data_IF_116810473393
#
_entry.id   IF_116810473393
#
_cell.length_a   1.000
_cell.length_b   1.000
_cell.length_c   1.000
_cell.angle_alpha   90.00
_cell.angle_beta   90.00
_cell.angle_gamma   90.00
#
_symmetry.space_group_name_H-M   'P 1'
#
loop_
_entity.id
_entity.type
_entity.pdbx_description
1 polymer ?
#
# COMPACT_ATOMS: atom_id res chain seq x y z
N UNK A 1 62.79 14.28 38.71
CA UNK A 1 61.49 13.24 38.54
C UNK A 1 60.55 13.68 37.90
N UNK A 2 60.40 12.70 36.52
CA UNK A 2 59.18 13.76 35.74
C UNK A 2 58.51 12.44 35.52
N UNK A 3 56.71 12.69 35.77
CA UNK A 3 55.85 11.20 35.74
C UNK A 3 55.12 12.21 34.34
N UNK A 4 55.30 11.10 32.94
CA UNK A 4 54.30 11.15 31.94
C UNK A 4 53.22 10.58 32.32
N UNK A 5 52.26 11.15 32.35
CA UNK A 5 50.82 10.68 32.18
C UNK A 5 50.42 9.92 31.10
N UNK A 6 50.63 8.81 30.75
CA UNK A 6 50.07 8.09 29.86
C UNK A 6 48.32 7.94 29.64
N UNK A 7 48.00 9.42 28.71
CA UNK A 7 46.41 9.11 28.37
C UNK A 7 45.92 8.07 27.31
N UNK A 8 45.40 6.94 27.59
CA UNK A 8 44.67 5.61 27.06
C UNK A 8 43.49 6.65 26.67
N UNK A 9 43.42 7.01 25.39
CA UNK A 9 42.38 7.06 24.87
C UNK A 9 41.26 5.51 24.39
N UNK A 10 40.24 5.55 25.07
CA UNK A 10 39.43 4.11 24.72
C UNK A 10 38.33 4.54 23.46
N UNK A 11 38.80 4.07 22.51
CA UNK A 11 37.45 4.05 21.29
C UNK A 11 36.66 3.02 21.70
N UNK A 12 35.37 3.85 22.05
CA UNK A 12 34.20 3.35 22.25
C UNK A 12 33.58 2.98 20.30
N UNK A 13 34.14 2.22 20.30
CA UNK A 13 32.93 1.60 18.60
C UNK A 13 31.97 1.21 18.90
N UNK A 14 31.15 1.88 19.15
CA UNK A 14 29.64 1.59 18.87
C UNK A 14 29.41 0.88 17.62
N UNK A 15 29.15 -0.49 18.22
CA UNK A 15 28.36 -1.27 17.22
C UNK A 15 26.67 -1.12 16.98
N UNK A 16 26.63 -0.73 15.64
CA UNK A 16 25.40 -0.07 15.36
C UNK A 16 24.67 -1.68 15.58
N UNK A 17 23.63 -1.27 16.48
CA UNK A 17 23.02 -2.91 16.77
C UNK A 17 21.94 -2.66 15.58
N UNK A 18 21.88 -3.89 14.37
CA UNK A 18 20.44 -3.52 13.76
C UNK A 18 19.50 -4.04 14.69
N UNK A 19 18.45 -3.12 14.60
CA UNK A 19 17.18 -3.23 15.34
C UNK A 19 16.83 -4.27 14.22
N UNK A 20 16.04 -5.24 14.29
CA UNK A 20 14.87 -5.77 14.12
C UNK A 20 14.04 -4.64 13.19
N UNK A 21 13.54 -5.33 12.03
CA UNK A 21 12.64 -4.42 10.54
C UNK A 21 11.17 -3.85 12.04
N UNK A 22 11.05 -2.73 11.79
CA UNK A 22 9.88 -2.14 12.78
C UNK A 22 9.13 -2.07 11.69
N UNK A 23 7.72 -2.94 12.03
CA UNK A 23 6.71 -3.03 10.87
C UNK A 23 5.33 -2.51 11.92
N UNK A 24 5.90 -0.86 11.43
CA UNK A 24 4.72 0.34 11.90
C UNK A 24 3.34 0.56 11.50
N UNK A 25 2.76 -0.51 10.86
CA UNK A 25 1.78 -0.15 9.73
C UNK A 25 0.77 -1.92 9.42
N UNK A 26 -0.06 -2.48 9.57
CA UNK A 26 -1.13 -3.37 9.32
C UNK A 26 -2.39 -3.16 8.86
N UNK A 27 -2.05 -3.25 7.20
CA UNK A 27 -3.40 -3.49 6.45
C UNK A 27 -3.72 -4.50 5.94
N UNK A 28 -5.07 -5.13 6.29
CA UNK A 28 -6.03 -6.09 5.79
C UNK A 28 -6.74 -5.41 4.56
N UNK A 29 -6.78 -6.91 3.98
CA UNK A 29 -7.41 -6.15 1.98
C UNK A 29 -7.92 -7.33 1.64
N UNK A 30 -9.23 -7.10 1.34
CA UNK A 30 -10.03 -7.99 0.10
C UNK A 30 -10.56 -7.07 -0.85
N UNK A 31 -10.23 -7.86 -1.94
CA UNK A 31 -10.48 -7.65 -3.14
C UNK A 31 -12.50 -7.68 -3.49
N UNK A 32 -12.95 -7.51 -4.07
CA UNK A 32 -14.57 -7.12 -3.95
C UNK A 32 -14.83 -7.37 -5.22
N UNK A 33 -16.08 -7.71 -5.30
CA UNK A 33 -16.57 -7.87 -6.27
C UNK A 33 -17.53 -6.67 -7.13
N UNK A 34 -16.56 -6.23 -8.04
CA UNK A 34 -16.74 -4.39 -8.57
C UNK A 34 -17.91 -4.59 -9.26
N UNK A 35 -18.86 -5.52 -9.40
CA UNK A 35 -19.87 -5.15 -10.38
C UNK A 35 -20.95 -4.64 -9.39
N UNK A 36 -20.91 -5.21 -7.86
CA UNK A 36 -21.56 -4.62 -6.70
C UNK A 36 -21.84 -2.94 -6.63
N UNK A 37 -21.02 -2.75 -7.32
CA UNK A 37 -20.90 -0.71 -7.39
C UNK A 37 -21.14 -0.15 -8.61
N UNK A 38 -22.06 0.90 -8.32
CA UNK A 38 -22.43 1.78 -9.95
C UNK A 38 -22.15 3.28 -9.70
N UNK A 39 -21.49 3.76 -10.25
CA UNK A 39 -21.03 5.64 -10.18
C UNK A 39 -22.37 5.91 -9.64
N UNK A 40 -23.46 5.73 -10.12
CA UNK A 40 -24.82 6.28 -9.63
C UNK A 40 -25.36 6.08 -8.33
N UNK A 41 -24.95 4.79 -8.19
CA UNK A 41 -25.41 4.65 -6.64
C UNK A 41 -24.22 4.38 -5.78
N UNK A 42 -23.49 5.19 -6.02
CA UNK A 42 -21.44 4.78 -5.18
C UNK A 42 -21.44 4.87 -4.05
N UNK A 43 -22.13 5.73 -3.18
CA UNK A 43 -22.16 6.35 -1.84
C UNK A 43 -23.26 5.01 -1.10
N UNK A 44 -24.76 5.05 -2.04
CA UNK A 44 -25.36 3.83 -1.54
C UNK A 44 -24.91 2.34 -1.38
N UNK A 45 -24.02 1.58 -2.30
CA UNK A 45 -23.13 0.94 -2.37
C UNK A 45 -22.66 0.73 -1.45
N UNK A 46 -21.63 1.41 -1.36
CA UNK A 46 -20.42 1.57 -0.45
C UNK A 46 -21.38 1.61 1.51
N UNK A 47 -22.12 2.13 1.54
CA UNK A 47 -22.80 2.45 2.75
C UNK A 47 -23.44 0.78 3.37
N UNK A 48 -24.06 0.16 2.43
CA UNK A 48 -24.45 -1.62 1.71
C UNK A 48 -23.07 -2.21 2.40
N UNK A 49 -22.11 -1.77 2.04
CA UNK A 49 -20.98 -2.56 2.12
C UNK A 49 -20.54 -2.68 3.85
N UNK A 50 -20.56 -1.36 4.22
CA UNK A 50 -20.26 -1.13 5.74
C UNK A 50 -21.25 -1.59 6.78
N UNK A 51 -22.59 -1.52 5.80
CA UNK A 51 -23.29 -2.39 7.05
C UNK A 51 -23.56 -3.22 7.49
N UNK A 52 -23.10 -4.11 6.50
CA UNK A 52 -22.75 -5.52 6.29
C UNK A 52 -21.35 -6.14 7.12
N UNK A 53 -20.18 -5.11 7.13
CA UNK A 53 -18.99 -5.40 7.66
C UNK A 53 -19.37 -4.87 9.01
N UNK A 54 -20.08 -4.22 9.59
CA UNK A 54 -20.63 -4.04 10.81
C UNK A 54 -21.24 -4.88 11.25
N UNK A 55 -21.86 -5.24 11.20
CA UNK A 55 -23.04 -6.32 11.47
C UNK A 55 -21.80 -8.01 11.54
N UNK A 56 -21.46 -8.09 11.01
CA UNK A 56 -20.17 -9.15 10.34
C UNK A 56 -18.90 -8.56 11.55
N UNK A 57 -18.52 -8.05 11.28
CA UNK A 57 -17.27 -7.60 12.81
C UNK A 57 -17.78 -7.47 13.74
N UNK A 58 -19.13 -6.62 14.44
CA UNK A 58 -19.67 -6.47 15.66
C UNK A 58 -19.90 -7.74 15.98
N UNK A 59 -20.54 -9.35 15.88
CA UNK A 59 -20.54 -10.29 15.77
C UNK A 59 -19.56 -10.98 16.23
N UNK A 60 -18.69 -10.70 15.54
CA UNK A 60 -17.22 -11.74 15.79
C UNK A 60 -16.58 -11.09 16.86
N UNK A 61 -16.46 -9.96 17.06
CA UNK A 61 -15.42 -9.07 18.51
C UNK A 61 -16.59 -9.27 19.21
N UNK A 62 -17.53 -8.44 19.18
CA UNK A 62 -18.10 -8.40 20.66
C UNK A 62 -17.88 -6.61 20.65
N UNK A 63 -17.63 -5.91 19.78
CA UNK A 63 -17.15 -4.37 19.80
C UNK A 63 -17.58 -3.57 18.76
N UNK A 64 -17.59 -2.67 18.89
CA UNK A 64 -18.56 -2.00 17.53
C UNK A 64 -17.50 -1.57 16.87
N UNK A 65 -18.06 -1.04 15.75
CA UNK A 65 -17.94 -0.68 14.51
C UNK A 65 -18.70 0.98 14.41
N UNK A 66 -18.12 1.93 13.95
CA UNK A 66 -18.27 3.42 14.33
C UNK A 66 -17.87 4.26 13.30
N UNK A 67 -18.87 5.48 12.75
CA UNK A 67 -18.23 6.44 11.71
C UNK A 67 -19.50 5.94 10.39
N UNK A 68 -19.18 7.20 9.32
CA UNK A 68 -19.68 6.74 8.28
C UNK A 68 -18.91 6.89 7.30
N UNK A 69 -19.28 6.38 6.16
CA UNK A 69 -18.30 6.50 5.36
C UNK A 69 -18.62 7.66 4.32
N UNK A 70 -16.95 8.67 3.98
CA UNK A 70 -16.88 10.01 3.02
C UNK A 70 -15.97 9.62 2.72
N UNK A 71 -16.33 10.24 1.39
CA UNK A 71 -15.47 10.36 -0.07
C UNK A 71 -14.34 11.05 0.42
N UNK A 72 -13.42 10.56 0.97
CA UNK A 72 -12.27 11.68 0.76
C UNK A 72 -11.04 11.46 0.20
N UNK A 73 -10.99 10.97 -1.10
CA UNK A 73 -10.38 10.84 -1.88
C UNK A 73 -10.61 11.11 -3.35
N UNK A 74 -10.40 11.74 -4.30
CA UNK A 74 -10.85 11.89 -5.99
C UNK A 74 -9.36 11.78 -6.43
N UNK A 75 -8.74 11.17 -7.48
CA UNK A 75 -7.36 11.40 -7.51
C UNK A 75 -6.87 10.40 -8.88
N UNK A 76 -5.95 10.63 -9.35
CA UNK A 76 -5.93 10.06 -10.79
C UNK A 76 -4.59 9.01 -9.86
N UNK A 77 -4.36 7.46 -10.57
CA UNK A 77 -3.24 6.79 -10.35
C UNK A 77 -3.11 5.98 -11.68
N UNK A 78 -1.52 6.32 -11.71
CA UNK A 78 -0.56 5.76 -12.43
C UNK A 78 0.73 4.85 -12.53
N UNK A 79 0.74 3.84 -13.27
CA UNK A 79 1.65 3.20 -12.82
C UNK A 79 2.60 3.30 -14.01
N UNK A 80 4.09 2.73 -13.40
CA UNK A 80 5.08 3.62 -14.35
C UNK A 80 6.21 2.09 -14.68
N UNK A 81 6.54 1.68 -15.77
CA UNK A 81 7.15 0.39 -15.95
C UNK A 81 8.19 0.55 -17.34
N UNK A 82 9.42 -0.18 -17.35
CA UNK A 82 9.72 -0.51 -18.84
C UNK A 82 8.73 -1.35 -19.73
N UNK A 83 8.50 -0.90 -20.42
CA UNK A 83 7.61 -1.43 -21.91
C UNK A 83 8.42 -2.76 -22.47
N UNK A 84 7.85 -3.71 -22.30
CA UNK A 84 8.55 -4.91 -23.20
C UNK A 84 9.20 -5.77 -21.84
N UNK A 85 9.62 -5.44 -20.97
CA UNK A 85 10.14 -6.38 -19.71
C UNK A 85 9.94 -6.26 -18.74
N UNK A 86 9.12 -4.78 -18.10
CA UNK A 86 8.68 -4.75 -16.64
C UNK A 86 9.70 -5.03 -16.06
N UNK A 87 10.94 -4.36 -15.93
CA UNK A 87 11.83 -4.82 -14.87
C UNK A 87 11.50 -4.62 -13.48
N UNK A 88 11.06 -3.37 -13.24
CA UNK A 88 10.70 -2.87 -12.20
C UNK A 88 9.37 -4.21 -10.90
N UNK A 89 8.39 -4.41 -11.64
CA UNK A 89 7.61 -5.39 -11.63
C UNK A 89 8.37 -6.73 -11.35
N UNK A 90 9.48 -6.96 -12.14
CA UNK A 90 10.30 -8.18 -12.43
C UNK A 90 11.09 -8.54 -11.32
N UNK A 91 11.69 -7.44 -10.51
CA UNK A 91 12.59 -6.94 -9.54
C UNK A 91 12.08 -7.10 -8.07
N UNK A 92 10.64 -6.88 -8.19
CA UNK A 92 9.82 -6.46 -7.18
C UNK A 92 9.13 -5.15 -6.60
N UNK A 93 9.53 -4.28 -7.44
CA UNK A 93 8.87 -2.83 -7.36
C UNK A 93 8.09 -2.42 -7.91
N UNK A 94 6.95 -1.55 -7.17
CA UNK A 94 6.31 -1.44 -8.13
C UNK A 94 6.40 0.86 -8.30
N UNK A 95 6.93 1.61 -9.06
CA UNK A 95 6.95 2.40 -9.48
C UNK A 95 5.15 3.34 -9.80
N UNK A 96 5.15 4.16 -8.74
CA UNK A 96 3.56 4.72 -8.88
C UNK A 96 3.43 6.26 -8.83
N UNK A 97 2.74 6.98 -9.78
CA UNK A 97 2.59 8.57 -9.85
C UNK A 97 0.66 8.42 -9.08
N UNK A 98 0.43 9.63 -8.19
CA UNK A 98 -0.64 9.80 -7.74
C UNK A 98 -0.60 11.62 -7.70
N UNK A 99 -1.93 11.97 -8.59
CA UNK A 99 -2.36 13.21 -8.71
C UNK A 99 -3.64 13.38 -7.74
N UNK A 100 -3.33 14.32 -6.96
CA UNK A 100 -4.82 14.85 -5.79
C UNK A 100 -4.44 16.33 -5.78
N UNK A 101 -6.01 16.39 -6.52
CA UNK A 101 -5.85 18.59 -6.67
C UNK A 101 -4.77 19.35 -6.83
N UNK A 102 -4.29 18.40 -8.23
CA UNK A 102 -3.18 19.30 -8.86
C UNK A 102 -1.87 18.87 -8.17
N UNK A 103 -2.14 18.06 -7.07
CA UNK A 103 -0.90 18.07 -6.43
C UNK A 103 0.14 16.45 -6.33
N UNK A 104 0.92 16.49 -7.12
CA UNK A 104 1.28 15.08 -7.93
C UNK A 104 2.13 13.95 -6.64
N UNK A 105 2.17 13.42 -6.75
CA UNK A 105 3.37 12.22 -5.31
C UNK A 105 3.52 11.04 -5.90
N UNK A 106 4.74 10.58 -6.11
CA UNK A 106 5.76 9.52 -6.52
C UNK A 106 5.66 8.68 -5.05
N UNK A 107 5.94 7.06 -5.65
CA UNK A 107 5.43 6.39 -4.74
C UNK A 107 6.53 5.26 -5.00
N UNK A 108 7.36 5.25 -4.65
CA UNK A 108 8.49 3.97 -4.95
C UNK A 108 8.25 2.63 -3.85
N UNK A 109 7.76 1.37 -4.21
CA UNK A 109 7.10 0.48 -2.85
C UNK A 109 7.75 -1.06 -3.68
N UNK A 110 8.57 -1.63 -2.72
CA UNK A 110 9.26 -3.23 -3.02
C UNK A 110 8.36 -3.70 -2.16
N UNK A 111 8.48 -5.31 -2.18
CA UNK A 111 7.28 -6.27 -2.13
C UNK A 111 8.13 -7.44 -1.60
N UNK A 112 8.46 -7.90 -0.46
CA UNK A 112 8.78 -9.44 -0.46
C UNK A 112 7.91 -10.01 0.93
N UNK A 113 7.53 -11.36 0.63
CA UNK A 113 6.90 -12.30 2.08
C UNK A 113 8.37 -12.34 3.42
N UNK A 114 9.65 -11.96 3.11
CA UNK A 114 10.11 -11.90 3.71
C UNK A 114 10.45 -9.88 4.56
N UNK A 115 10.47 -10.06 5.73
CA UNK A 115 10.32 -8.86 6.44
C UNK A 115 12.01 -7.86 6.45
N UNK A 116 12.43 -8.68 6.19
CA UNK A 116 14.05 -8.37 6.68
C UNK A 116 14.62 -8.31 5.20
N UNK A 117 14.48 -8.82 3.84
CA UNK A 117 14.55 -8.57 2.64
C UNK A 117 13.74 -7.54 2.06
N UNK A 118 12.67 -7.20 3.05
CA UNK A 118 12.08 -5.86 2.19
C UNK A 118 12.29 -4.93 2.75
N UNK A 119 12.77 -5.04 4.31
CA UNK A 119 13.42 -3.46 5.09
C UNK A 119 14.80 -3.33 4.31
N UNK A 120 15.66 -4.24 3.95
CA UNK A 120 17.08 -4.14 3.55
C UNK A 120 17.08 -3.45 1.78
N UNK A 121 15.82 -3.02 1.55
CA UNK A 121 15.87 -2.69 0.15
C UNK A 121 15.68 -1.14 0.30
N UNK A 122 16.63 -0.64 -0.14
CA UNK A 122 16.47 0.79 0.14
C UNK A 122 15.72 1.88 -0.79
N UNK A 123 14.29 1.95 -0.39
CA UNK A 123 13.48 2.88 -1.03
C UNK A 123 13.77 4.83 -0.20
N UNK A 124 14.47 5.08 0.27
CA UNK A 124 14.86 6.15 0.68
C UNK A 124 14.64 7.09 -0.59
N UNK A 125 14.22 8.70 0.00
CA UNK A 125 14.02 9.84 -0.74
C UNK A 125 14.64 11.01 -0.40
N UNK A 126 15.62 11.49 -1.42
CA UNK A 126 15.83 13.03 -0.45
C UNK A 126 15.10 14.20 -1.22
N UNK A 127 13.83 13.76 -1.61
CA UNK A 127 12.95 14.88 -1.63
C UNK A 127 12.47 15.23 -0.45
N UNK A 128 12.00 16.67 -0.06
CA UNK A 128 11.76 17.05 0.83
C UNK A 128 9.91 16.61 1.28
N UNK A 129 9.78 16.46 2.23
CA UNK A 129 8.39 16.02 2.70
C UNK A 129 8.29 14.40 1.98
N UNK A 130 9.06 13.45 1.50
CA UNK A 130 9.14 12.40 2.06
C UNK A 130 9.27 11.78 3.09
N UNK A 131 8.37 10.57 3.11
CA UNK A 131 7.91 9.19 4.21
C UNK A 131 7.99 8.10 3.54
N UNK A 132 8.70 7.35 4.56
CA UNK A 132 9.10 6.00 4.12
C UNK A 132 8.49 5.15 5.39
N UNK A 133 7.60 3.77 5.20
CA UNK A 133 7.61 2.96 6.02
C UNK A 133 7.40 1.20 5.62
N UNK A 134 7.73 0.58 6.45
CA UNK A 134 7.64 -1.02 6.21
C UNK A 134 6.23 -1.15 6.84
N UNK A 135 5.95 -1.90 5.99
CA UNK A 135 4.28 -2.30 6.67
C UNK A 135 4.14 -3.85 6.21
N UNK A 136 3.15 -4.71 6.98
CA UNK A 136 2.41 -5.89 6.69
C UNK A 136 1.25 -5.25 5.88
N UNK A 137 1.13 -6.25 4.62
CA UNK A 137 0.11 -6.18 3.63
C UNK A 137 -0.58 -7.45 3.99
N UNK A 138 -1.82 -7.85 4.44
CA UNK A 138 -2.08 -9.16 4.63
C UNK A 138 -3.60 -9.03 4.03
N UNK A 139 -3.69 -9.89 3.06
CA UNK A 139 -4.69 -10.26 2.67
C UNK A 139 -5.00 -12.22 2.05
N UNK A 140 -6.16 -11.80 1.57
CA UNK A 140 -6.27 -13.54 1.12
C UNK A 140 -5.78 -14.18 -0.17
N UNK A 141 -5.52 -15.25 -0.20
CA UNK A 141 -5.72 -15.87 -1.93
C UNK A 141 -6.27 -16.97 -1.84
N UNK A 142 -6.49 -17.59 -2.91
CA UNK A 142 -6.79 -18.66 -2.94
C UNK A 142 -6.35 -20.20 -2.79
N UNK A 143 -5.20 -20.23 -1.97
CA UNK A 143 -4.62 -21.15 -1.23
C UNK A 143 -4.44 -20.69 0.00
N UNK A 144 -4.69 -19.97 0.20
CA UNK A 144 -4.60 -19.84 1.89
C UNK A 144 -5.53 -18.57 2.15
N UNK A 145 -6.46 -18.53 3.41
CA UNK A 145 -6.91 -17.55 3.81
C UNK A 145 -6.57 -16.52 4.42
N UNK A 146 -5.01 -16.94 4.92
CA UNK A 146 -4.69 -15.64 4.83
C UNK A 146 -2.86 -15.49 4.30
N UNK A 147 -2.63 -14.59 3.72
CA UNK A 147 -0.96 -14.49 2.73
C UNK A 147 -0.70 -12.86 3.75
N UNK A 148 0.54 -12.42 4.00
CA UNK A 148 1.00 -11.61 4.14
C UNK A 148 2.65 -11.72 3.27
N UNK A 149 2.55 -10.14 2.99
CA UNK A 149 4.06 -9.82 2.18
C UNK A 149 3.90 -8.47 2.67
N UNK A 150 5.53 -8.49 2.85
CA UNK A 150 5.75 -6.87 3.90
C UNK A 150 6.02 -5.70 2.18
N UNK A 151 5.72 -4.57 2.74
CA UNK A 151 5.99 -4.05 1.21
C UNK A 151 6.79 -2.48 2.61
N UNK A 152 7.73 -2.12 1.97
CA UNK A 152 8.96 -0.90 1.94
C UNK A 152 8.72 -0.06 0.97
N UNK A 153 8.09 0.63 1.12
CA UNK A 153 7.84 2.04 0.53
C UNK A 153 8.22 3.41 1.13
N UNK A 154 8.30 4.31 -0.06
CA UNK A 154 8.25 6.22 0.06
C UNK A 154 7.57 6.38 -0.48
N UNK A 155 6.96 7.29 0.09
CA UNK A 155 5.89 8.55 -1.08
C UNK A 155 7.04 9.74 -0.62
N UNK A 156 6.94 10.56 -2.13
CA UNK A 156 7.47 11.91 -2.35
C UNK A 156 6.88 12.92 -2.93
N UNK A 157 6.68 13.97 -2.73
CA UNK A 157 6.33 14.72 -3.93
C UNK A 157 7.09 14.91 -5.21
N UNK A 158 6.14 14.99 -6.17
CA UNK A 158 6.79 14.66 -7.78
C UNK A 158 7.09 15.90 -8.16
N UNK A 159 8.87 15.77 -8.67
CA UNK A 159 8.98 17.18 -8.96
C UNK A 159 9.54 17.55 -10.08
N UNK A 160 8.62 15.92 -11.21
CA UNK A 160 9.30 16.05 -12.32
C UNK A 160 7.89 15.24 -13.37
N UNK A 161 8.49 15.38 -14.76
CA UNK A 161 7.37 14.71 -15.36
C UNK A 161 7.97 13.22 -15.72
N UNK A 162 7.34 12.13 -15.62
CA UNK A 162 7.53 10.72 -15.51
C UNK A 162 8.13 10.06 -16.37
N UNK A 163 8.99 9.91 -17.51
CA UNK A 163 9.42 9.28 -18.85
C UNK A 163 10.64 8.32 -18.38
N UNK A 164 11.56 8.43 -17.49
CA UNK A 164 12.61 7.20 -17.74
C UNK A 164 13.08 7.06 -16.27
N UNK A 165 13.96 5.97 -16.74
CA UNK A 165 14.68 5.55 -15.25
C UNK A 165 15.21 6.76 -14.44
N UNK A 166 15.97 7.52 -14.87
CA UNK A 166 16.33 9.57 -14.40
C UNK A 166 15.46 9.60 -13.08
N UNK A 167 14.14 9.78 -13.75
CA UNK A 167 13.26 10.67 -12.95
C UNK A 167 12.78 9.46 -11.84
N UNK A 168 13.39 8.36 -11.90
CA UNK A 168 13.07 7.36 -10.82
C UNK A 168 14.26 7.94 -10.13
N UNK A 169 15.29 7.84 -9.96
CA UNK A 169 16.96 8.12 -9.45
C UNK A 169 16.72 9.03 -8.89
N UNK A 170 15.96 10.18 -9.53
CA UNK A 170 16.06 11.65 -9.34
C UNK A 170 15.37 11.76 -7.41
N UNK A 171 14.10 11.06 -7.41
CA UNK A 171 13.42 11.27 -6.39
C UNK A 171 14.28 10.05 -5.34
N UNK A 172 14.70 9.19 -5.81
CA UNK A 172 15.42 7.63 -4.78
C UNK A 172 16.42 7.38 -5.40
N UNK A 173 17.71 7.83 -4.64
CA UNK A 173 18.61 8.03 -5.15
C UNK A 173 19.94 6.55 -4.99
N UNK A 174 19.12 5.71 -3.28
CA UNK A 174 19.79 4.62 -3.24
C UNK A 174 19.34 3.71 -4.22
N UNK A 175 18.23 3.39 -4.92
CA UNK A 175 17.44 2.72 -5.80
C UNK A 175 18.58 2.52 -7.06
N UNK A 176 19.09 4.13 -7.43
CA UNK A 176 20.30 3.99 -8.16
C UNK A 176 21.65 2.99 -8.01
N UNK A 177 22.08 3.74 -6.75
CA UNK A 177 23.01 3.10 -6.03
C UNK A 177 23.32 1.44 -6.10
N UNK A 178 22.04 0.75 -5.89
CA UNK A 178 21.76 -0.57 -5.76
C UNK A 178 21.41 -1.53 -6.90
N UNK A 179 20.53 -0.99 -8.21
CA UNK A 179 20.73 -1.48 -9.28
C UNK A 179 21.27 -1.22 -11.02
N UNK A 180 21.81 0.15 -10.79
CA UNK A 180 22.63 1.14 -11.57
C UNK A 180 21.95 0.97 -12.81
N UNK A 181 20.66 1.04 -12.61
CA UNK A 181 20.10 0.82 -14.62
C UNK A 181 20.31 2.15 -15.07
N UNK A 182 20.24 1.85 -16.30
CA UNK A 182 20.70 3.06 -17.33
C UNK A 182 19.20 3.97 -17.45
N UNK A 183 19.90 5.27 -17.27
CA UNK A 183 18.67 6.86 -16.63
C UNK A 183 18.17 6.75 -17.91
N UNK A 184 18.81 6.60 -19.32
CA UNK A 184 18.06 6.91 -20.46
C UNK A 184 16.97 5.75 -20.80
N UNK A 185 16.89 4.45 -19.91
CA UNK A 185 15.70 3.54 -19.71
C UNK A 185 14.63 4.27 -19.99
N UNK A 186 13.61 4.34 -21.33
CA UNK A 186 12.28 4.55 -20.66
C UNK A 186 11.45 3.90 -20.30
N UNK A 187 10.97 4.73 -19.63
CA UNK A 187 9.52 4.76 -18.85
C UNK A 187 8.23 4.91 -19.57
N UNK A 188 7.33 3.68 -19.02
CA UNK A 188 5.98 3.70 -19.90
C UNK A 188 4.74 3.84 -19.13
N UNK A 189 3.90 4.25 -19.34
CA UNK A 189 2.20 3.72 -18.50
C UNK A 189 2.12 2.31 -18.68
N UNK A 190 2.18 1.78 -17.65
CA UNK A 190 1.56 0.20 -17.82
C UNK A 190 0.59 0.48 -18.07
N UNK A 191 -0.21 -0.51 -19.25
CA UNK A 191 -1.25 -0.89 -19.54
C UNK A 191 -1.98 0.46 -20.23
N UNK A 192 -0.99 1.41 -20.49
CA UNK A 192 -1.90 2.60 -21.08
C UNK A 192 -3.14 3.10 -20.35
N UNK A 193 -2.93 2.56 -18.73
CA UNK A 193 -4.18 3.00 -17.65
C UNK A 193 -3.95 4.35 -16.95
N UNK A 194 -4.76 4.87 -17.16
CA UNK A 194 -5.09 5.90 -16.16
C UNK A 194 -5.93 5.64 -15.20
N UNK A 195 -5.85 5.54 -13.79
CA UNK A 195 -6.47 4.66 -12.99
C UNK A 195 -7.12 6.07 -12.36
N UNK A 196 -8.72 6.44 -12.11
CA UNK A 196 -9.67 7.39 -11.75
C UNK A 196 -9.98 6.85 -10.74
N UNK A 197 -9.52 7.32 -9.07
CA UNK A 197 -9.27 6.75 -7.93
C UNK A 197 -10.42 7.31 -6.79
N UNK A 198 -11.13 6.82 -6.38
CA UNK A 198 -12.59 7.05 -4.95
C UNK A 198 -12.39 6.36 -3.69
N UNK A 199 -12.11 6.70 -2.70
CA UNK A 199 -11.76 6.20 -1.33
C UNK A 199 -12.31 7.09 -0.45
N UNK A 200 -13.36 6.00 -0.07
CA UNK A 200 -14.06 6.44 1.30
C UNK A 200 -13.67 5.73 2.67
N UNK A 201 -13.48 6.68 3.69
CA UNK A 201 -12.61 7.02 5.18
C UNK A 201 -14.16 6.86 5.81
N UNK A 202 -13.76 7.48 6.88
CA UNK A 202 -14.26 7.56 8.33
C UNK A 202 -14.93 6.83 8.86
N UNK A 203 -15.03 5.08 9.09
CA UNK A 203 -15.60 4.35 9.63
C UNK A 203 -14.19 3.52 10.21
N UNK A 204 -14.56 3.23 11.55
CA UNK A 204 -13.26 2.57 12.38
C UNK A 204 -13.98 1.36 13.22
N UNK A 205 -13.18 0.36 13.34
CA UNK A 205 -13.22 -0.92 13.87
C UNK A 205 -12.47 -0.42 14.94
N UNK A 206 -13.24 -0.68 16.22
CA UNK A 206 -12.76 -0.72 17.77
C UNK A 206 -11.92 -2.10 18.04
N UNK A 207 -10.25 -2.01 17.82
CA UNK A 207 -9.81 -3.20 18.19
C UNK A 207 -9.16 -3.29 19.90
N UNK A 208 -9.56 -2.47 20.11
CA UNK A 208 -9.18 -1.72 21.72
C UNK A 208 -7.98 -0.71 22.38
N UNK A 209 -7.04 -1.44 22.27
CA UNK A 209 -5.93 -0.16 22.04
C UNK A 209 -5.24 0.59 21.14
N UNK A 210 -6.00 -0.11 19.65
CA UNK A 210 -6.00 1.02 18.41
C UNK A 210 -7.97 0.78 17.99
N UNK A 211 -7.59 1.86 17.25
CA UNK A 211 -8.90 1.78 16.26
C UNK A 211 -8.17 1.72 14.73
N UNK A 212 -9.06 0.42 13.93
CA UNK A 212 -8.33 0.54 12.51
C UNK A 212 -9.20 1.25 11.92
N UNK A 213 -8.74 2.13 11.22
CA UNK A 213 -9.70 2.78 9.53
C UNK A 213 -9.70 2.05 8.65
N UNK A 214 -10.65 1.88 8.56
CA UNK A 214 -11.83 1.04 7.14
C UNK A 214 -11.56 1.91 6.02
N UNK A 215 -11.39 1.88 4.70
CA UNK A 215 -11.22 2.24 3.49
C UNK A 215 -12.08 1.18 2.36
N UNK A 216 -12.87 2.03 1.54
CA UNK A 216 -13.56 1.00 0.20
C UNK A 216 -12.63 2.06 -0.86
N UNK A 217 -12.02 1.51 -1.44
CA UNK A 217 -11.65 2.28 -3.02
C UNK A 217 -12.57 1.86 -4.05
N UNK A 218 -12.40 2.59 -4.85
CA UNK A 218 -13.31 2.36 -5.89
C UNK A 218 -12.33 2.51 -7.33
N UNK A 219 -12.14 1.87 -8.43
CA UNK A 219 -11.14 2.43 -9.19
C UNK A 219 -11.94 2.05 -10.83
N UNK A 220 -12.16 3.60 -11.77
CA UNK A 220 -12.26 3.65 -12.74
C UNK A 220 -11.25 3.96 -13.94
N UNK A 221 -11.37 2.99 -15.21
CA UNK A 221 -10.77 3.46 -15.85
C UNK A 221 -10.55 4.46 -16.53
N UNK A 222 -11.25 4.94 -16.61
CA UNK A 222 -11.89 6.85 -16.88
C UNK A 222 -12.84 7.52 -16.27
N UNK A 223 -12.99 8.86 -15.90
CA UNK A 223 -13.51 10.10 -15.29
C UNK A 223 -14.85 9.24 -15.13
N UNK A 224 -15.34 8.87 -14.33
CA UNK A 224 -16.65 8.37 -14.13
C UNK A 224 -17.72 9.30 -14.23
N UNK A 225 -19.19 8.56 -15.03
CA UNK A 225 -20.50 8.92 -15.82
C UNK A 225 -21.35 8.16 -14.95
N UNK A 226 -22.44 8.58 -14.50
CA UNK A 226 -23.87 7.72 -14.14
C UNK A 226 -23.46 6.64 -14.82
N UNK A 227 -23.12 6.37 -15.54
CA UNK A 227 -23.18 4.95 -16.36
C UNK A 227 -21.94 4.21 -16.02
N UNK A 228 -21.06 4.07 -15.16
CA UNK A 228 -19.97 3.90 -15.38
C UNK A 228 -20.12 2.92 -13.92
N UNK A 229 -19.28 1.62 -14.06
CA UNK A 229 -18.97 0.95 -13.29
C UNK A 229 -17.37 0.81 -12.70
N UNK A 230 -16.84 0.38 -11.67
CA UNK A 230 -15.45 0.56 -11.06
C UNK A 230 -14.87 -1.24 -11.99
N UNK A 231 -14.03 -0.51 -12.18
CA UNK A 231 -12.98 -1.52 -12.58
C UNK A 231 -12.11 -2.80 -11.72
N UNK A 232 -12.28 -2.05 -10.47
CA UNK A 232 -11.81 -2.57 -9.04
C UNK A 232 -12.28 -2.16 -8.01
N UNK A 233 -12.45 -3.23 -6.76
CA UNK A 233 -13.42 -2.57 -5.95
C UNK A 233 -12.54 -3.54 -4.38
N UNK A 234 -12.22 -2.70 -3.93
CA UNK A 234 -10.94 -3.12 -2.59
C UNK A 234 -11.62 -2.60 -0.89
N UNK A 235 -11.91 -3.32 -0.08
CA UNK A 235 -12.00 -2.78 1.22
C UNK A 235 -10.76 -2.66 2.07
N UNK A 236 -10.53 -2.07 2.37
CA UNK A 236 -9.29 -2.61 3.72
C UNK A 236 -9.40 -1.92 4.94
N UNK A 237 -8.98 -2.52 5.90
CA UNK A 237 -8.97 -1.85 6.92
C UNK A 237 -7.19 -1.58 7.60
N UNK A 238 -6.80 -0.69 8.29
CA UNK A 238 -5.10 -0.58 8.49
C UNK A 238 -4.88 0.14 10.79
N UNK A 239 -4.30 -0.42 11.04
CA UNK A 239 -4.18 0.13 12.40
C UNK A 239 -2.21 0.29 12.31
N UNK A 240 -1.84 1.30 13.03
CA UNK A 240 -0.44 1.74 13.18
C UNK A 240 -0.34 2.01 14.45
N UNK A 241 1.07 2.24 14.75
CA UNK A 241 1.48 2.24 15.89
C UNK A 241 2.90 2.46 15.08
N UNK A 242 3.97 3.83 15.62
CA UNK A 242 5.45 4.13 15.19
C UNK A 242 6.58 3.29 16.03
N UNK A 243 6.03 2.74 17.41
CA UNK A 243 7.12 1.72 17.72
C UNK A 243 6.70 0.48 17.72
N UNK A 244 5.87 0.28 16.44
CA UNK A 244 5.13 -1.38 16.20
C UNK A 244 5.01 -2.17 17.27
N UNK A 245 4.70 -2.04 18.49
CA UNK A 245 4.26 -2.25 19.66
C UNK A 245 2.60 -2.38 19.83
N UNK A 246 2.43 -3.71 18.95
CA UNK A 246 0.88 -4.37 18.88
C UNK A 246 0.86 -5.46 20.27
N UNK A 247 -0.10 -5.09 20.70
CA UNK A 247 -0.45 -6.10 22.22
C UNK A 247 -0.93 -7.57 20.95
N UNK A 248 -1.22 -8.78 21.91
CA UNK A 248 -2.05 -9.72 20.86
C UNK A 248 -3.18 -9.15 20.98
N UNK A 249 -3.77 -9.14 21.62
CA UNK A 249 -5.49 -8.69 21.88
C UNK A 249 -5.89 -7.99 20.67
N UNK A 250 -5.08 -7.21 19.79
CA UNK A 250 -5.02 -6.06 19.24
C UNK A 250 -4.89 -7.22 17.62
N UNK A 251 -3.92 -7.72 17.74
CA UNK A 251 -3.67 -8.50 16.40
C UNK A 251 -4.56 -9.58 16.00
N UNK A 252 -4.83 -9.88 17.24
CA UNK A 252 -6.11 -11.09 16.94
C UNK A 252 -7.31 -10.71 16.73
N UNK A 253 -7.65 -9.73 17.15
CA UNK A 253 -8.99 -8.93 16.79
C UNK A 253 -8.92 -8.58 15.94
N UNK A 254 -8.10 -8.27 15.26
CA UNK A 254 -7.57 -7.34 14.06
C UNK A 254 -7.70 -8.71 12.66
N UNK A 255 -7.49 -10.05 13.23
CA UNK A 255 -7.33 -11.36 12.57
C UNK A 255 -8.94 -12.09 12.01
N UNK A 256 -9.38 -11.75 13.65
CA UNK A 256 -10.96 -11.96 13.45
C UNK A 256 -12.00 -11.29 12.75
N UNK A 257 -11.63 -9.99 12.98
CA UNK A 257 -12.48 -9.04 12.34
C UNK A 257 -12.46 -9.16 10.12
N UNK A 258 -11.19 -9.98 10.03
CA UNK A 258 -10.62 -9.52 8.55
C UNK A 258 -11.23 -11.46 8.28
N UNK A 259 -11.77 -12.21 9.17
CA UNK A 259 -11.91 -13.08 8.77
C UNK A 259 -13.35 -13.43 8.33
N UNK A 260 -14.09 -12.68 9.47
CA UNK A 260 -15.12 -12.29 9.46
C UNK A 260 -15.89 -11.16 8.16
N UNK A 261 -15.08 -10.54 7.35
CA UNK A 261 -15.23 -10.09 6.62
C UNK A 261 -15.03 -10.87 5.14
N UNK A 262 -14.32 -11.48 5.61
CA UNK A 262 -13.75 -12.69 4.31
C UNK A 262 -15.20 -13.52 4.08
N UNK A 263 -15.67 -14.05 5.15
CA UNK A 263 -17.15 -14.36 4.87
C UNK A 263 -18.69 -13.47 4.65
N UNK A 264 -18.41 -12.37 3.73
CA UNK A 264 -19.62 -11.37 3.02
C UNK A 264 -19.27 -12.10 1.45
N UNK A 265 -19.49 -13.24 1.26
CA UNK A 265 -19.24 -13.83 -0.05
C UNK A 265 -20.35 -13.19 -1.19
N UNK A 266 -21.03 -12.15 -0.46
CA UNK A 266 -22.11 -11.71 -1.50
C UNK A 266 -21.05 -10.08 -1.90
N UNK A 267 -20.17 -9.59 -1.38
CA UNK A 267 -19.28 -8.42 -1.64
C UNK A 267 -17.29 -9.18 -1.84
N UNK A 268 -17.43 -10.21 -1.49
CA UNK A 268 -15.81 -10.33 -1.52
C UNK A 268 -15.57 -11.22 -3.03
N UNK A 269 -14.46 -10.93 -3.90
CA UNK A 269 -14.18 -12.00 -5.04
C UNK A 269 -12.87 -12.55 -4.50
N UNK A 270 -13.30 -13.71 -4.64
CA UNK A 270 -12.24 -14.75 -4.12
C UNK A 270 -10.95 -14.67 -5.49
N UNK A 271 -11.61 -14.26 -6.45
CA UNK A 271 -10.81 -15.08 -8.04
C UNK A 271 -9.69 -13.17 -8.33
N UNK A 272 -10.38 -12.12 -7.60
CA UNK A 272 -9.84 -10.83 -8.32
C UNK A 272 -8.54 -10.89 -8.01
N UNK A 273 -7.93 -9.83 -8.86
CA UNK A 273 -6.19 -9.58 -8.67
C UNK A 273 -6.13 -8.51 -7.87
N UNK A 274 -5.14 -8.55 -6.98
CA UNK A 274 -4.84 -7.01 -5.96
C UNK A 274 -4.54 -6.01 -7.14
N UNK A 275 -4.88 -4.60 -6.56
CA UNK A 275 -4.73 -3.53 -7.54
C UNK A 275 -3.48 -3.23 -8.53
N UNK A 276 -2.25 -4.26 -7.84
CA UNK A 276 -1.41 -3.95 -8.59
C UNK A 276 -0.98 -4.55 -9.65
N UNK A 277 -1.28 -5.83 -9.69
CA UNK A 277 -1.55 -7.30 -10.42
C UNK A 277 -2.45 -6.69 -11.26
N UNK A 278 -3.39 -6.15 -10.96
CA UNK A 278 -4.74 -5.69 -11.97
C UNK A 278 -4.18 -4.95 -13.38
N UNK A 279 -3.20 -4.22 -12.98
CA UNK A 279 -2.39 -3.02 -13.80
C UNK A 279 -2.05 -3.21 -14.72
N UNK A 280 -0.54 -4.58 -14.33
CA UNK A 280 0.05 -5.23 -15.06
C UNK A 280 -0.63 -6.43 -15.66
N UNK A 281 -1.77 -6.48 -15.63
CA UNK A 281 -2.90 -8.05 -16.15
C UNK A 281 -3.63 -7.10 -17.38
N UNK A 282 -3.98 -5.26 -17.19
CA UNK A 282 -4.68 -4.99 -17.71
C UNK A 282 -4.91 -5.10 -19.62
N UNK A 283 -3.06 -4.63 -19.93
CA UNK A 283 -3.18 -5.01 -21.08
C UNK A 283 -1.76 -6.12 -20.98
N UNK A 284 -2.05 -7.18 -21.53
CA UNK A 284 -1.31 -8.43 -21.55
C UNK A 284 0.28 -8.26 -22.36
N UNK A 285 -0.09 -6.97 -22.96
CA UNK A 285 1.41 -7.19 -23.97
C UNK A 285 2.07 -6.23 -23.72
N UNK A 286 2.03 -5.80 -22.90
CA UNK A 286 2.69 -4.65 -22.03
C UNK A 286 3.96 -4.88 -21.57
N UNK A 287 4.10 -6.56 -20.66
CA UNK A 287 5.52 -6.51 -20.36
C UNK A 287 5.94 -7.92 -21.49
N UNK A 288 5.93 -7.92 -22.30
CA UNK A 288 5.88 -8.94 -23.76
C UNK A 288 6.61 -8.49 -24.86
#
# INVERSE_FOLDING_TARGET
MTYRLLFVLACCTTSMVNANPDVTSREYKLMLDASQFSYNSEYSDVQDLIDDVETAVESALSRNVTGTPQLTKRRTVMFFDVQGSCDLNAAGYSFRERVDNNQSEVTLKFRSQDRYISDFEDVSSSTNGAESKLEADIGKSSEAPIKIVYGHSTKAPNTRTINKVDDIHAHFPEFENDYGWNDNTSLSLVGNLTVHERVYKDVFIDLGQHDAELSVTLWYNAAPTQSSSPIVAEVSFKYEDSSADYSRKVVNRALDAFSAMQGLTSWVDNNALTKTRFVYQYDNSFCN
#
